data_IF_023958338119
#
_entry.id   IF_023958338119
#
_cell.length_a   1.000
_cell.length_b   1.000
_cell.length_c   1.000
_cell.angle_alpha   90.00
_cell.angle_beta   90.00
_cell.angle_gamma   90.00
#
_symmetry.space_group_name_H-M   'P 1'
#
loop_
_entity.id
_entity.type
_entity.pdbx_description
1 polymer ?
#
# COMPACT_ATOMS: atom_id res chain seq x y z
N UNK A 1 13.56 2.92 -32.53
CA UNK A 1 14.57 4.23 -32.13
C UNK A 1 14.07 4.80 -31.01
N UNK A 2 13.51 6.17 -31.49
CA UNK A 2 13.09 6.99 -30.79
C UNK A 2 11.63 6.70 -29.29
N UNK A 3 11.36 5.25 -29.71
CA UNK A 3 10.35 4.48 -28.08
C UNK A 3 11.19 4.02 -26.97
N UNK A 4 12.55 3.43 -28.00
CA UNK A 4 13.51 2.82 -27.17
C UNK A 4 14.11 3.91 -26.35
N UNK A 5 14.63 5.18 -26.55
CA UNK A 5 15.26 5.73 -26.50
C UNK A 5 14.84 6.60 -25.06
N UNK A 6 13.26 6.83 -25.18
CA UNK A 6 11.98 7.49 -24.53
C UNK A 6 11.94 6.51 -23.53
N UNK A 7 11.78 5.35 -23.61
CA UNK A 7 11.49 4.54 -22.56
C UNK A 7 13.27 4.48 -21.85
N UNK A 8 14.42 4.21 -22.38
CA UNK A 8 15.77 4.36 -21.79
C UNK A 8 15.58 5.60 -20.92
N UNK A 9 15.29 7.11 -21.06
CA UNK A 9 15.29 8.05 -20.60
C UNK A 9 14.09 8.04 -19.30
N UNK A 10 13.35 7.17 -19.34
CA UNK A 10 12.07 7.82 -18.47
C UNK A 10 12.52 6.46 -17.29
N UNK A 11 13.21 5.33 -17.49
CA UNK A 11 14.07 4.46 -16.68
C UNK A 11 15.46 4.96 -15.74
N UNK A 12 16.33 5.87 -16.34
CA UNK A 12 17.11 6.77 -16.10
C UNK A 12 16.99 8.00 -14.99
N UNK A 13 15.69 8.26 -15.39
CA UNK A 13 15.06 9.43 -14.57
C UNK A 13 14.32 9.08 -13.08
N UNK A 14 13.62 7.57 -13.32
CA UNK A 14 13.08 6.88 -12.35
C UNK A 14 14.36 6.54 -11.43
N UNK A 15 15.30 5.82 -12.00
CA UNK A 15 16.25 5.26 -11.87
C UNK A 15 17.13 6.51 -10.58
N UNK A 16 17.30 7.88 -11.22
CA UNK A 16 18.01 8.79 -10.68
C UNK A 16 17.39 9.46 -9.33
N UNK A 17 15.62 9.58 -9.95
CA UNK A 17 15.02 9.70 -8.38
C UNK A 17 15.09 9.18 -7.35
N UNK A 18 15.28 7.82 -7.48
CA UNK A 18 14.88 6.86 -6.43
C UNK A 18 17.11 6.88 -5.91
N UNK A 19 18.03 7.01 -6.75
CA UNK A 19 18.66 7.19 -6.20
C UNK A 19 19.12 8.58 -5.28
N UNK A 20 18.67 9.75 -5.59
CA UNK A 20 18.58 10.95 -4.66
C UNK A 20 17.89 10.58 -3.56
N UNK A 21 16.53 9.72 -3.67
CA UNK A 21 15.69 9.85 -2.33
C UNK A 21 16.54 8.80 -1.24
N UNK A 22 17.74 7.58 -1.72
CA UNK A 22 18.55 7.11 -1.03
C UNK A 22 19.64 7.64 -0.07
N UNK A 23 19.63 8.68 -0.63
CA UNK A 23 20.74 10.09 0.06
C UNK A 23 20.27 10.43 1.32
N UNK A 24 18.78 10.15 1.39
CA UNK A 24 17.87 11.12 2.26
C UNK A 24 17.21 10.17 3.35
N UNK A 25 17.82 8.92 3.32
CA UNK A 25 16.94 7.83 4.19
C UNK A 25 18.33 8.00 5.67
N UNK A 26 17.16 7.88 6.64
CA UNK A 26 17.65 7.65 8.32
C UNK A 26 18.81 6.72 8.18
N UNK A 27 19.52 6.66 9.10
CA UNK A 27 20.64 5.69 9.58
C UNK A 27 19.43 4.36 10.16
N UNK A 28 19.71 3.05 10.24
CA UNK A 28 19.33 1.94 10.64
C UNK A 28 19.36 1.73 11.93
N UNK A 29 18.71 2.15 12.76
CA UNK A 29 18.75 2.16 14.41
C UNK A 29 18.36 4.09 14.92
N UNK A 30 18.19 4.78 14.20
CA UNK A 30 18.17 6.21 14.67
C UNK A 30 16.54 6.50 14.27
N UNK A 31 15.84 6.10 14.94
CA UNK A 31 14.28 6.37 14.12
C UNK A 31 13.73 8.23 14.42
N UNK A 32 13.00 8.82 13.49
CA UNK A 32 12.66 9.78 13.70
C UNK A 32 11.64 9.37 14.83
N UNK A 33 11.48 10.16 15.86
CA UNK A 33 10.55 9.99 17.03
C UNK A 33 9.12 10.63 15.92
N UNK A 34 8.29 10.08 15.59
CA UNK A 34 6.51 10.68 14.94
C UNK A 34 6.00 10.66 16.15
N UNK A 35 5.38 11.64 16.89
CA UNK A 35 4.46 11.45 17.22
C UNK A 35 3.15 10.61 16.72
N UNK A 36 2.87 10.43 15.71
CA UNK A 36 1.56 9.40 15.52
C UNK A 36 1.92 8.25 16.16
N UNK A 37 3.38 7.66 16.19
CA UNK A 37 3.61 6.19 16.06
C UNK A 37 3.77 6.36 18.01
N UNK A 38 4.08 7.26 18.96
CA UNK A 38 4.18 7.29 20.04
C UNK A 38 2.96 7.20 20.68
N UNK A 39 1.59 7.67 19.76
CA UNK A 39 0.69 7.50 20.29
C UNK A 39 -0.09 6.30 20.47
N UNK A 40 -0.07 5.43 18.73
CA UNK A 40 -0.55 4.18 19.03
C UNK A 40 0.07 3.21 19.95
N UNK A 41 1.35 3.20 19.68
CA UNK A 41 2.10 2.34 20.92
C UNK A 41 1.49 2.68 22.45
N UNK A 42 1.08 4.24 22.69
CA UNK A 42 1.40 4.11 23.86
C UNK A 42 -0.79 4.07 24.40
N UNK A 43 -1.31 4.24 23.43
CA UNK A 43 -2.75 4.01 23.53
C UNK A 43 -4.03 2.72 22.89
N UNK A 44 -3.19 1.83 21.91
CA UNK A 44 -3.71 1.30 21.16
C UNK A 44 -4.27 -0.08 22.35
N UNK A 45 -3.69 -0.38 23.35
CA UNK A 45 -4.38 -1.15 23.85
C UNK A 45 -5.65 -0.70 25.03
N UNK A 46 -5.34 0.28 25.80
CA UNK A 46 -6.25 0.68 26.25
C UNK A 46 -7.54 1.14 25.19
N UNK A 47 -7.74 1.93 23.85
CA UNK A 47 -8.52 2.32 23.27
C UNK A 47 -9.12 0.96 22.59
N UNK A 48 -8.26 0.23 22.39
CA UNK A 48 -9.00 -0.83 21.48
C UNK A 48 -8.81 -2.28 21.64
N UNK A 49 -8.37 -2.94 23.02
CA UNK A 49 -8.34 -3.81 23.79
C UNK A 49 -7.74 -4.86 23.06
N UNK A 50 -6.68 -4.52 21.93
CA UNK A 50 -5.29 -5.10 21.22
C UNK A 50 -4.17 -5.41 22.09
N UNK A 51 -3.64 -6.71 21.98
CA UNK A 51 -2.24 -6.34 21.94
C UNK A 51 -1.44 -6.43 21.25
N UNK A 52 -1.46 -6.29 19.90
CA UNK A 52 -1.19 -6.04 18.50
C UNK A 52 -1.20 -4.65 17.92
N UNK A 53 -0.37 -4.03 18.15
CA UNK A 53 -0.44 -2.36 17.54
C UNK A 53 -0.95 -2.56 15.95
N UNK A 54 -0.33 -3.19 15.31
CA UNK A 54 -0.08 -3.39 14.11
C UNK A 54 -1.27 -3.64 13.83
N UNK A 55 -2.46 -4.65 14.44
CA UNK A 55 -3.74 -4.59 13.84
C UNK A 55 -4.74 -3.64 14.56
N UNK A 56 -4.28 -2.82 15.53
CA UNK A 56 -5.46 -2.15 16.04
C UNK A 56 -4.86 -1.05 14.84
N UNK A 57 -3.79 -0.94 14.39
CA UNK A 57 -3.75 0.32 13.27
C UNK A 57 -4.30 -0.50 12.09
N UNK A 58 -4.33 -1.40 11.72
CA UNK A 58 -4.55 -1.56 9.84
C UNK A 58 -6.20 -2.03 10.09
N UNK A 59 -7.16 -2.38 11.28
CA UNK A 59 -8.42 -2.83 11.17
C UNK A 59 -9.10 -1.88 11.94
N UNK A 60 -8.27 -0.94 13.13
CA UNK A 60 -9.45 0.20 13.95
C UNK A 60 -8.81 1.49 13.58
N UNK A 61 -8.14 1.95 13.77
CA UNK A 61 -7.65 3.20 13.73
C UNK A 61 -7.33 3.40 12.03
N UNK A 62 -6.77 2.85 11.30
CA UNK A 62 -6.86 3.01 9.43
C UNK A 62 -7.80 1.88 8.72
N UNK A 63 -8.75 1.25 9.14
CA UNK A 63 -9.71 0.90 8.99
C UNK A 63 -10.09 0.69 7.62
N UNK A 64 -10.53 2.43 7.43
CA UNK A 64 -10.56 2.48 6.04
C UNK A 64 -9.61 2.43 5.25
N UNK A 65 -8.59 2.39 5.00
CA UNK A 65 -7.49 2.12 4.19
C UNK A 65 -8.03 0.62 4.23
N UNK A 66 -7.97 -0.22 5.13
CA UNK A 66 -8.18 -2.09 4.79
C UNK A 66 -9.22 -1.92 4.21
N UNK A 67 -10.23 -1.28 4.46
CA UNK A 67 -11.51 -1.52 3.55
C UNK A 67 -11.68 -1.27 2.04
N UNK A 68 -10.90 -0.40 1.83
CA UNK A 68 -10.14 0.04 0.49
C UNK A 68 -9.82 -1.15 0.26
N UNK A 69 -8.77 -1.69 0.60
CA UNK A 69 -7.90 -3.00 0.22
C UNK A 69 -8.97 -3.94 -0.29
N UNK A 70 -9.85 -4.46 0.86
CA UNK A 70 -11.06 -5.40 0.03
C UNK A 70 -12.08 -4.79 -0.57
N UNK A 71 -12.31 -3.76 -1.09
CA UNK A 71 -12.90 -3.31 -2.04
C UNK A 71 -12.19 -4.00 -3.34
N UNK A 72 -10.90 -3.18 -3.34
CA UNK A 72 -9.90 -3.57 -4.68
C UNK A 72 -9.87 -4.82 -5.17
N UNK A 73 -9.85 -6.09 -4.07
CA UNK A 73 -10.00 -7.19 -4.69
C UNK A 73 -10.98 -8.06 -4.32
N UNK A 74 -12.38 -7.41 -4.09
CA UNK A 74 -13.67 -8.13 -4.52
C UNK A 74 -13.65 -7.50 -5.75
N UNK A 75 -13.39 -6.29 -6.39
CA UNK A 75 -14.22 -5.65 -7.18
C UNK A 75 -12.89 -6.54 -8.67
N UNK A 76 -11.86 -6.57 -8.07
CA UNK A 76 -10.49 -7.49 -8.99
C UNK A 76 -11.32 -9.42 -9.29
N UNK A 77 -11.87 -9.69 -8.09
CA UNK A 77 -12.66 -10.86 -8.28
C UNK A 77 -13.67 -11.11 -9.14
N UNK A 78 -14.50 -9.85 -8.97
CA UNK A 78 -15.84 -9.41 -9.39
C UNK A 78 -15.64 -9.21 -11.32
N UNK A 79 -14.35 -8.42 -11.63
CA UNK A 79 -14.17 -8.46 -13.07
C UNK A 79 -13.80 -9.97 -13.76
N UNK A 80 -12.90 -10.77 -13.05
CA UNK A 80 -12.62 -11.62 -13.37
C UNK A 80 -13.73 -12.59 -13.74
N UNK A 81 -14.27 -12.68 -13.04
CA UNK A 81 -15.73 -13.73 -12.94
C UNK A 81 -16.56 -12.95 -14.23
N UNK A 82 -16.68 -11.70 -13.91
CA UNK A 82 -17.89 -11.25 -15.16
C UNK A 82 -17.07 -11.43 -16.48
N UNK A 83 -15.66 -11.53 -16.60
CA UNK A 83 -15.03 -11.34 -18.22
C UNK A 83 -15.45 -12.75 -18.22
N UNK A 84 -14.95 -14.09 -17.63
CA UNK A 84 -14.93 -15.51 -17.87
C UNK A 84 -16.19 -15.95 -17.64
N UNK A 85 -17.52 -15.35 -17.77
CA UNK A 85 -18.37 -15.44 -17.54
C UNK A 85 -19.03 -16.34 -19.02
N UNK A 86 -19.03 -18.00 -19.21
CA UNK A 86 -19.77 -18.54 -20.06
C UNK A 86 -21.32 -17.54 -20.30
N UNK A 87 -21.82 -17.33 -21.61
CA UNK A 87 -22.67 -16.70 -21.70
C UNK A 87 -23.84 -17.86 -22.00
N UNK A 88 -24.87 -18.12 -21.63
CA UNK A 88 -26.03 -18.96 -22.45
C UNK A 88 -26.28 -18.51 -23.67
N UNK A 89 -25.25 -19.37 -24.02
CA UNK A 89 -25.46 -20.29 -25.70
C UNK A 89 -26.63 -19.96 -25.98
N UNK A 90 -26.97 -19.27 -26.90
CA UNK A 90 -28.98 -19.29 -27.52
C UNK A 90 -29.20 -20.81 -28.11
N UNK A 91 -30.10 -21.45 -27.29
CA UNK A 91 -30.85 -22.49 -27.67
C UNK A 91 -31.13 -21.86 -29.26
#
# INVERSE_FOLDING_TARGET
MKKRALFMLAILVVAGTFWGALDRIHLFGDPVRAPMDDYYLNNAQQERSVNNVVTAIVFDYRGFDTLGEAAVLFTAVCSVLALFRKGREGQ
#
